data_IF_833556461510
#
_entry.id   IF_833556461510
#
_cell.length_a   1.000
_cell.length_b   1.000
_cell.length_c   1.000
_cell.angle_alpha   90.00
_cell.angle_beta   90.00
_cell.angle_gamma   90.00
#
_symmetry.space_group_name_H-M   'P 1'
#
loop_
_entity.id
_entity.type
_entity.pdbx_description
1 polymer ?
#
# COMPACT_ATOMS: atom_id res chain seq x y z
N UNK A 1 -4.69 -19.20 -4.87
CA UNK A 1 -3.53 -18.56 -3.65
C UNK A 1 -3.47 -19.13 -2.14
N UNK A 2 -2.83 -19.56 -1.76
CA UNK A 2 -2.65 -20.27 -0.34
C UNK A 2 -2.27 -19.58 0.78
N UNK A 3 -2.04 -18.78 1.83
CA UNK A 3 -1.29 -18.66 3.13
C UNK A 3 -1.37 -19.09 4.13
N UNK A 4 -0.27 -20.19 4.40
CA UNK A 4 -0.27 -20.63 5.81
C UNK A 4 -0.18 -19.55 7.06
N UNK A 5 -0.91 -19.38 8.40
CA UNK A 5 -0.70 -18.79 9.33
C UNK A 5 0.06 -19.72 10.44
N UNK A 6 1.04 -18.87 10.82
CA UNK A 6 1.54 -19.06 12.06
C UNK A 6 1.47 -19.05 13.13
N UNK A 7 0.22 -19.79 13.93
CA UNK A 7 -0.17 -19.20 14.85
C UNK A 7 -0.08 -19.60 16.12
N UNK A 8 1.02 -20.61 15.94
CA UNK A 8 1.66 -20.63 17.24
C UNK A 8 3.43 -20.97 17.13
N UNK A 9 4.40 -20.43 17.61
CA UNK A 9 5.67 -20.09 17.96
C UNK A 9 6.03 -19.45 19.07
N UNK A 10 7.47 -19.40 19.12
CA UNK A 10 7.87 -18.74 20.36
C UNK A 10 7.38 -17.23 20.81
N UNK A 11 7.46 -16.21 19.56
CA UNK A 11 6.92 -15.25 19.70
C UNK A 11 5.82 -15.08 20.63
N UNK A 12 4.89 -15.84 19.75
CA UNK A 12 3.80 -15.54 20.34
C UNK A 12 3.30 -16.24 21.55
N UNK A 13 3.95 -17.08 21.69
CA UNK A 13 3.96 -18.04 23.60
C UNK A 13 4.12 -16.88 24.31
N UNK A 14 5.39 -16.28 24.34
CA UNK A 14 6.59 -15.27 24.91
C UNK A 14 5.62 -14.04 25.31
N UNK A 15 5.14 -13.39 23.84
CA UNK A 15 3.84 -12.81 24.16
C UNK A 15 2.78 -12.28 24.60
N UNK A 16 1.98 -13.72 24.18
CA UNK A 16 1.12 -14.28 25.54
C UNK A 16 1.13 -14.44 26.83
N UNK A 17 2.09 -15.00 26.97
CA UNK A 17 2.80 -14.44 28.92
C UNK A 17 3.05 -12.90 29.16
N UNK A 18 3.37 -12.55 28.64
CA UNK A 18 3.36 -10.85 29.01
C UNK A 18 2.40 -10.56 29.00
N UNK A 19 1.17 -10.85 28.11
CA UNK A 19 -0.07 -10.21 28.04
C UNK A 19 -0.84 -11.18 29.54
N UNK A 20 -0.72 -12.11 29.94
CA UNK A 20 -1.55 -12.87 30.51
C UNK A 20 -3.04 -13.45 30.21
N UNK A 21 -2.94 -13.16 28.41
CA UNK A 21 -3.77 -14.12 27.46
C UNK A 21 -3.32 -15.57 27.21
N UNK A 22 -4.26 -16.15 26.67
CA UNK A 22 -4.02 -17.54 25.72
C UNK A 22 -3.23 -17.44 24.27
N UNK A 23 -2.39 -17.99 24.05
CA UNK A 23 -1.89 -18.04 23.20
C UNK A 23 -2.52 -17.91 21.33
N UNK A 24 -3.73 -18.72 21.70
CA UNK A 24 -4.39 -19.23 20.90
C UNK A 24 -5.41 -17.82 20.78
N UNK A 25 -5.60 -16.85 21.60
CA UNK A 25 -6.61 -15.88 21.39
C UNK A 25 -5.42 -14.66 21.10
N UNK A 26 -4.20 -14.44 21.30
CA UNK A 26 -3.84 -13.98 20.88
C UNK A 26 -3.75 -14.06 19.19
N UNK A 27 -3.38 -15.04 18.77
CA UNK A 27 -2.99 -15.18 17.77
C UNK A 27 -4.05 -15.01 16.22
N UNK A 28 -5.29 -15.79 17.00
CA UNK A 28 -6.55 -14.77 16.35
C UNK A 28 -6.80 -13.22 16.51
N UNK A 29 -6.95 -13.22 17.39
CA UNK A 29 -6.38 -11.64 17.23
C UNK A 29 -5.80 -10.65 16.11
N UNK A 30 -4.77 -10.87 16.09
CA UNK A 30 -3.62 -10.77 15.41
C UNK A 30 -4.05 -11.06 13.75
N UNK A 31 -4.07 -12.80 13.60
CA UNK A 31 -4.10 -12.64 12.38
C UNK A 31 -6.36 -11.81 11.93
N UNK A 32 -7.20 -11.64 12.53
CA UNK A 32 -7.94 -10.68 12.30
C UNK A 32 -7.47 -9.33 11.85
N UNK A 33 -6.53 -8.79 12.68
CA UNK A 33 -6.00 -7.59 12.21
C UNK A 33 -5.28 -7.25 11.09
N UNK A 34 -4.42 -8.45 10.92
CA UNK A 34 -3.44 -8.55 9.43
C UNK A 34 -4.64 -8.65 8.34
N UNK A 35 -5.74 -9.67 8.19
CA UNK A 35 -7.01 -9.61 7.17
C UNK A 35 -7.81 -8.14 7.22
N UNK A 36 -7.61 -7.44 8.33
CA UNK A 36 -7.81 -5.90 8.05
C UNK A 36 -7.25 -4.82 7.79
N UNK A 37 -5.95 -5.50 7.98
CA UNK A 37 -4.71 -4.25 7.37
C UNK A 37 -5.01 -4.58 5.94
N UNK A 38 -4.62 -5.89 5.50
CA UNK A 38 -4.73 -6.52 3.92
C UNK A 38 -5.69 -6.03 3.50
N UNK A 39 -7.48 -5.70 3.97
CA UNK A 39 -8.36 -5.10 3.13
C UNK A 39 -8.15 -3.68 3.37
N UNK A 40 -7.12 -3.25 4.05
CA UNK A 40 -7.81 -1.63 3.93
C UNK A 40 -6.59 -1.32 2.89
N UNK A 41 -5.29 -2.18 2.64
CA UNK A 41 -4.29 -1.72 1.44
C UNK A 41 -5.04 -2.06 0.28
N UNK A 42 -6.05 -2.63 -0.10
CA UNK A 42 -6.74 -3.05 -1.22
C UNK A 42 -6.08 -4.53 -1.65
N UNK A 43 -5.34 -5.63 -0.70
CA UNK A 43 -5.25 -6.80 -1.12
C UNK A 43 -6.12 -7.92 -1.21
N UNK A 44 -6.42 -8.62 -2.24
CA UNK A 44 -7.03 -9.74 -2.20
C UNK A 44 -6.99 -10.38 -1.10
N UNK A 45 -8.00 -11.27 -0.53
CA UNK A 45 -7.78 -12.30 0.34
C UNK A 45 -7.04 -13.73 -0.40
N UNK A 46 -6.30 -14.68 0.00
CA UNK A 46 -6.00 -15.91 -0.21
C UNK A 46 -7.50 -16.77 -0.64
N UNK A 47 -7.10 -17.84 -1.44
CA UNK A 47 -8.26 -18.60 -1.47
C UNK A 47 -8.61 -19.49 -0.19
N UNK A 48 -7.39 -19.40 0.31
CA UNK A 48 -7.55 -20.43 1.26
C UNK A 48 -6.21 -20.03 2.60
N UNK A 49 -7.01 -19.77 4.03
CA UNK A 49 -5.91 -19.39 4.84
C UNK A 49 -5.94 -21.19 5.40
N UNK A 50 -4.74 -21.17 5.70
CA UNK A 50 -4.33 -22.15 6.65
C UNK A 50 -3.61 -22.18 7.62
N UNK A 51 -4.26 -22.41 8.97
CA UNK A 51 -3.54 -22.13 10.43
C UNK A 51 -2.27 -23.53 10.41
N UNK A 52 -1.76 -23.75 11.39
CA UNK A 52 -0.68 -24.38 11.34
C UNK A 52 -1.31 -25.34 12.85
N UNK A 53 -2.22 -24.87 14.33
CA UNK A 53 -2.77 -25.51 14.73
C UNK A 53 -3.83 -26.23 14.61
N UNK A 54 -4.21 -26.08 12.98
CA UNK A 54 -5.16 -26.71 12.60
C UNK A 54 -5.12 -28.03 12.01
N UNK A 55 -4.08 -28.17 11.66
CA UNK A 55 -2.98 -28.79 10.97
C UNK A 55 -2.12 -29.59 11.31
N UNK A 56 -1.83 -30.09 12.85
CA UNK A 56 -0.62 -30.95 13.91
C UNK A 56 -1.18 -32.13 13.28
N UNK A 57 -2.03 -33.12 13.28
CA UNK A 57 -1.98 -34.46 12.86
C UNK A 57 -1.05 -34.98 11.42
N UNK A 58 -1.20 -33.75 10.66
CA UNK A 58 -0.58 -33.85 9.06
C UNK A 58 0.85 -33.76 9.58
N UNK A 59 0.86 -32.20 9.83
CA UNK A 59 2.48 -32.28 10.53
C UNK A 59 3.26 -33.29 10.75
N UNK A 60 2.32 -34.16 11.91
CA UNK A 60 3.08 -35.23 12.54
C UNK A 60 3.99 -36.21 11.69
N UNK A 61 2.44 -36.52 10.68
CA UNK A 61 2.54 -37.55 9.54
C UNK A 61 3.09 -37.41 8.56
N UNK A 62 3.69 -35.67 8.45
CA UNK A 62 4.64 -35.39 7.54
C UNK A 62 6.02 -35.38 8.27
N UNK A 63 6.50 -35.51 9.36
CA UNK A 63 7.89 -35.79 10.31
C UNK A 63 8.08 -37.07 9.77
N UNK A 64 7.29 -38.15 10.16
CA UNK A 64 7.35 -39.48 10.26
C UNK A 64 7.65 -39.68 9.09
N UNK A 65 6.93 -39.35 7.87
CA UNK A 65 7.17 -39.69 5.98
C UNK A 65 8.67 -39.20 6.05
N UNK A 66 9.09 -38.00 6.80
CA UNK A 66 10.89 -37.59 6.30
C UNK A 66 11.61 -38.06 7.28
N UNK A 67 11.31 -39.04 8.77
CA UNK A 67 11.91 -39.86 9.60
C UNK A 67 11.84 -41.50 8.63
N UNK A 68 10.87 -41.94 8.18
CA UNK A 68 10.78 -43.38 7.25
C UNK A 68 11.39 -42.84 5.80
N UNK A 69 12.01 -41.82 5.74
CA UNK A 69 12.61 -42.08 4.34
C UNK A 69 14.15 -41.23 4.71
N UNK A 70 14.51 -42.00 6.03
CA UNK A 70 16.19 -41.58 6.57
C UNK A 70 16.42 -40.18 6.24
N UNK A 71 15.41 -38.54 6.43
CA UNK A 71 16.01 -37.79 6.72
C UNK A 71 16.17 -37.43 7.78
N UNK A 72 15.31 -37.77 8.96
CA UNK A 72 15.13 -37.05 10.47
C UNK A 72 15.53 -38.05 10.97
N UNK A 73 16.13 -37.58 12.38
CA UNK A 73 15.79 -38.64 14.01
C UNK A 73 15.52 -37.47 14.93
N UNK A 74 15.09 -38.74 15.32
CA UNK A 74 14.38 -38.26 16.78
C UNK A 74 15.32 -38.32 18.20
N UNK A 75 15.18 -37.55 19.21
CA UNK A 75 16.30 -37.47 20.51
C UNK A 75 15.59 -37.95 21.41
N UNK A 76 16.61 -38.53 22.37
CA UNK A 76 15.58 -39.06 24.04
C UNK A 76 14.84 -37.84 24.51
N UNK A 77 15.05 -36.71 24.23
CA UNK A 77 14.55 -35.56 24.69
C UNK A 77 13.26 -35.35 23.91
N UNK A 78 12.58 -36.30 22.91
CA UNK A 78 11.22 -36.16 22.42
C UNK A 78 11.75 -34.90 21.15
N UNK A 79 12.87 -34.27 20.92
CA UNK A 79 13.18 -33.61 19.23
C UNK A 79 13.11 -34.41 18.49
N UNK A 80 12.85 -33.57 17.12
CA UNK A 80 13.09 -34.53 16.12
C UNK A 80 13.42 -33.09 15.18
N UNK A 81 14.72 -33.77 14.34
CA UNK A 81 15.58 -32.97 13.38
C UNK A 81 15.59 -33.71 12.39
N UNK A 82 15.64 -32.56 11.68
CA UNK A 82 16.04 -32.89 10.02
C UNK A 82 17.67 -33.13 9.95
N UNK A 83 17.75 -34.02 9.35
CA UNK A 83 19.39 -34.28 9.35
C UNK A 83 20.06 -33.84 7.98
N UNK A 84 20.79 -32.67 7.90
CA UNK A 84 20.84 -31.89 6.95
C UNK A 84 22.52 -33.02 6.40
N UNK A 85 23.06 -33.88 6.73
CA UNK A 85 24.49 -34.62 6.17
C UNK A 85 23.72 -35.01 5.23
N UNK A 86 22.17 -36.17 5.49
CA UNK A 86 21.52 -36.92 4.90
C UNK A 86 20.75 -36.41 3.58
N UNK A 87 21.22 -35.08 3.36
CA UNK A 87 20.81 -34.26 1.80
C UNK A 87 22.28 -33.98 1.28
N UNK A 88 23.24 -34.02 1.78
CA UNK A 88 24.55 -33.84 1.10
C UNK A 88 24.30 -32.36 -0.11
N UNK A 89 25.62 -32.67 -0.97
CA UNK A 89 25.29 -31.46 -1.90
C UNK A 89 23.99 -30.74 -2.41
N UNK A 90 23.47 -31.19 -2.11
CA UNK A 90 21.53 -31.34 -2.74
C UNK A 90 21.11 -30.28 -1.53
N UNK A 91 21.10 -29.24 -0.45
CA UNK A 91 20.74 -28.37 0.22
C UNK A 91 21.76 -27.49 -0.12
N UNK A 92 21.14 -26.22 -0.25
CA UNK A 92 21.32 -24.70 -0.87
C UNK A 92 20.94 -24.59 -2.15
N UNK A 93 20.23 -25.33 -2.66
CA UNK A 93 19.79 -24.87 -4.04
C UNK A 93 18.97 -23.74 -4.55
N UNK A 94 18.49 -23.03 -3.93
CA UNK A 94 18.08 -22.32 -3.49
C UNK A 94 18.81 -20.59 -3.73
N UNK A 95 19.57 -20.76 -2.81
CA UNK A 95 20.87 -19.77 -2.41
C UNK A 95 22.30 -19.76 -2.83
N UNK A 96 22.49 -20.82 -3.14
CA UNK A 96 24.21 -21.12 -4.15
C UNK A 96 25.10 -21.35 -2.82
N UNK A 97 24.89 -20.74 -2.13
CA UNK A 97 25.90 -20.43 -0.86
C UNK A 97 25.94 -20.79 0.20
N UNK A 98 25.65 -21.98 0.96
CA UNK A 98 24.51 -21.57 2.34
C UNK A 98 25.96 -20.79 3.09
N UNK A 99 25.17 -20.05 4.13
CA UNK A 99 26.22 -19.34 5.36
C UNK A 99 26.11 -20.56 6.19
N UNK A 100 27.68 -20.44 6.71
CA UNK A 100 27.78 -21.45 8.06
C UNK A 100 26.99 -21.09 8.93
N UNK A 101 26.91 -22.54 9.69
CA UNK A 101 25.59 -22.66 10.51
C UNK A 101 26.32 -22.01 11.90
N UNK A 102 25.62 -20.80 12.19
CA UNK A 102 25.70 -20.29 13.52
C UNK A 102 25.40 -21.05 14.37
N UNK A 103 25.88 -21.57 15.63
CA UNK A 103 25.90 -22.24 16.28
C UNK A 103 24.60 -21.75 17.46
N UNK A 104 23.78 -22.49 17.29
CA UNK A 104 22.70 -22.38 18.54
C UNK A 104 23.41 -22.22 19.83
N UNK A 105 23.69 -20.88 20.82
CA UNK A 105 23.63 -20.92 22.47
C UNK A 105 22.64 -22.17 23.16
N UNK A 106 23.63 -23.48 23.29
CA UNK A 106 23.15 -23.78 24.61
C UNK A 106 22.68 -25.32 24.40
N UNK A 107 22.94 -25.92 25.29
CA UNK A 107 22.72 -28.03 25.43
C UNK A 107 22.20 -28.55 24.03
N UNK A 108 22.50 -28.22 22.98
CA UNK A 108 22.05 -28.80 21.95
C UNK A 108 22.03 -30.58 22.14
N UNK A 109 20.68 -31.12 21.50
CA UNK A 109 21.36 -32.40 21.14
C UNK A 109 20.78 -33.25 19.93
N UNK A 110 21.56 -32.22 19.33
CA UNK A 110 21.31 -31.95 17.59
C UNK A 110 22.48 -33.40 17.23
N UNK A 111 22.83 -33.68 16.36
CA UNK A 111 23.94 -34.62 15.92
C UNK A 111 24.89 -33.87 15.05
N UNK A 112 24.23 -32.99 14.46
CA UNK A 112 24.96 -31.62 13.57
C UNK A 112 24.97 -30.04 13.88
N UNK A 113 25.23 -29.56 13.94
CA UNK A 113 25.35 -27.74 14.37
C UNK A 113 24.42 -27.19 13.30
N UNK A 114 24.04 -27.91 12.09
CA UNK A 114 23.54 -26.91 11.31
C UNK A 114 22.11 -27.61 11.19
N UNK A 115 21.95 -29.33 11.66
CA UNK A 115 20.41 -29.64 11.59
C UNK A 115 19.52 -28.46 12.25
N UNK A 116 18.67 -28.41 12.02
CA UNK A 116 17.35 -27.55 11.94
C UNK A 116 15.97 -28.89 12.80
N UNK A 117 15.45 -28.07 13.82
CA UNK A 117 14.06 -28.73 14.18
C UNK A 117 12.71 -28.80 13.47
N UNK A 118 12.56 -30.25 13.45
CA UNK A 118 11.06 -30.84 12.39
C UNK A 118 9.93 -30.43 14.23
N UNK A 119 10.13 -31.03 15.22
CA UNK A 119 9.61 -30.88 16.15
C UNK A 119 10.32 -30.53 18.02
N UNK A 120 9.95 -29.42 17.99
CA UNK A 120 10.57 -29.48 19.44
C UNK A 120 9.73 -30.20 20.48
N UNK A 121 10.34 -30.41 21.43
CA UNK A 121 9.94 -30.96 22.74
C UNK A 121 9.42 -29.62 23.56
N UNK A 122 7.93 -30.25 24.36
CA UNK A 122 7.57 -29.07 24.99
C UNK A 122 8.19 -28.59 26.29
N UNK A 123 8.79 -27.30 26.40
CA UNK A 123 8.82 -27.00 27.69
C UNK A 123 7.49 -26.79 28.79
N UNK A 124 8.32 -26.67 30.26
CA UNK A 124 7.11 -26.82 31.02
C UNK A 124 5.81 -25.28 30.94
N UNK A 125 5.03 -25.17 30.77
CA UNK A 125 3.92 -24.37 30.69
C UNK A 125 3.92 -24.15 29.22
N UNK A 126 4.61 -24.49 28.40
CA UNK A 126 3.85 -23.97 26.84
C UNK A 126 2.65 -25.29 26.41
N UNK A 127 2.28 -24.76 25.37
CA UNK A 127 1.26 -25.55 24.98
C UNK A 127 2.15 -26.47 23.81
N UNK A 128 1.24 -27.40 23.44
CA UNK A 128 2.49 -28.75 22.95
C UNK A 128 0.83 -29.77 22.70
N UNK A 129 1.54 -30.92 22.01
CA UNK A 129 0.43 -31.60 21.55
C UNK A 129 1.19 -32.99 21.31
N UNK A 130 0.23 -34.12 21.52
CA UNK A 130 1.21 -35.38 21.50
C UNK A 130 1.38 -35.94 20.15
N UNK A 131 2.57 -36.66 20.31
CA UNK A 131 3.12 -37.19 19.18
C UNK A 131 3.85 -38.49 19.27
N UNK A 132 4.30 -39.47 18.42
CA UNK A 132 5.07 -40.73 18.47
C UNK A 132 6.60 -40.05 19.25
N UNK A 133 7.17 -38.85 19.19
CA UNK A 133 8.09 -38.45 20.14
C UNK A 133 8.30 -37.58 21.45
N UNK A 134 6.43 -37.84 22.66
CA UNK A 134 6.74 -37.16 23.34
C UNK A 134 5.81 -35.88 22.61
N UNK A 135 4.96 -35.32 23.96
CA UNK A 135 4.82 -33.59 23.84
C UNK A 135 5.46 -32.83 23.67
N UNK A 136 4.95 -31.99 22.46
CA UNK A 136 5.79 -30.79 21.63
C UNK A 136 5.24 -30.27 20.67
N UNK A 137 5.65 -29.24 19.96
CA UNK A 137 5.17 -28.41 18.71
C UNK A 137 6.16 -28.67 17.93
N UNK A 138 5.54 -28.36 16.37
CA UNK A 138 6.22 -28.13 14.94
C UNK A 138 7.01 -27.00 15.67
N UNK A 139 8.50 -27.39 14.24
CA UNK A 139 9.33 -26.39 14.45
C UNK A 139 8.73 -25.34 12.94
N UNK A 140 9.41 -24.16 12.88
CA UNK A 140 8.84 -23.00 11.86
C UNK A 140 8.58 -23.61 10.63
N UNK A 141 10.10 -24.18 10.32
CA UNK A 141 9.25 -24.38 8.94
C UNK A 141 9.16 -25.83 8.29
N UNK A 142 8.77 -26.74 9.11
CA UNK A 142 7.61 -27.79 8.95
C UNK A 142 6.18 -27.88 8.86
N UNK A 143 5.67 -26.42 9.12
CA UNK A 143 4.53 -25.56 8.83
C UNK A 143 4.63 -25.60 7.75
N UNK A 144 4.89 -24.86 6.87
CA UNK A 144 5.13 -24.42 5.62
C UNK A 144 4.85 -25.39 4.76
N UNK A 145 5.96 -26.76 5.21
CA UNK A 145 6.11 -27.51 4.00
C UNK A 145 4.96 -28.52 3.72
N UNK A 146 4.63 -28.94 5.10
CA UNK A 146 3.24 -29.79 5.60
C UNK A 146 2.35 -29.03 4.79
N UNK A 147 1.72 -28.33 4.99
CA UNK A 147 0.91 -26.59 4.59
C UNK A 147 0.50 -26.84 2.63
N UNK A 148 1.39 -26.57 2.28
CA UNK A 148 1.93 -26.19 1.15
C UNK A 148 1.78 -27.64 0.09
N UNK A 149 2.16 -28.78 0.69
CA UNK A 149 1.95 -30.34 0.45
C UNK A 149 0.94 -30.68 0.47
N UNK A 150 -0.13 -30.15 1.11
CA UNK A 150 -1.31 -30.77 1.73
C UNK A 150 -2.41 -30.21 0.07
N UNK A 151 -2.18 -29.21 -0.41
CA UNK A 151 -2.83 -28.47 -1.32
C UNK A 151 -2.33 -28.72 -2.24
N UNK A 152 -1.13 -28.48 -2.82
CA UNK A 152 -0.39 -28.83 -3.73
C UNK A 152 0.62 -30.02 -4.54
N UNK A 153 0.61 -31.20 -3.02
CA UNK A 153 1.34 -32.01 -3.50
C UNK A 153 2.81 -31.49 -3.65
N UNK A 154 3.48 -32.86 -4.76
CA UNK A 154 5.04 -32.82 -4.81
C UNK A 154 5.16 -31.90 -6.25
N UNK A 155 4.46 -31.19 -6.63
CA UNK A 155 4.58 -30.37 -7.57
C UNK A 155 3.88 -28.47 -7.47
N UNK A 156 4.70 -27.30 -6.99
CA UNK A 156 4.21 -26.69 -6.82
C UNK A 156 4.89 -25.80 -7.25
N UNK A 157 4.22 -24.65 -8.07
CA UNK A 157 4.58 -23.66 -9.72
C UNK A 157 5.08 -22.55 -9.21
N UNK A 158 4.30 -21.47 -7.95
CA UNK A 158 5.28 -21.11 -7.16
C UNK A 158 4.91 -20.94 -6.02
N UNK A 159 6.14 -20.92 -5.26
CA UNK A 159 6.56 -20.48 -3.93
C UNK A 159 6.73 -18.42 -3.81
N UNK A 160 6.56 -18.30 -2.84
CA UNK A 160 6.80 -16.83 -2.27
C UNK A 160 6.85 -16.41 -0.88
N UNK A 161 7.64 -15.09 -0.53
CA UNK A 161 7.94 -14.52 0.69
C UNK A 161 8.90 -13.60 0.61
N UNK A 162 8.96 -12.76 1.95
CA UNK A 162 10.50 -11.80 1.84
C UNK A 162 11.57 -12.87 1.33
N UNK A 163 12.90 -11.39 1.09
CA UNK A 163 13.78 -12.35 0.74
C UNK A 163 14.60 -12.41 2.42
N UNK A 164 14.35 -12.47 3.39
CA UNK A 164 14.66 -13.11 4.50
C UNK A 164 14.24 -14.42 4.94
N UNK A 165 13.27 -15.06 3.91
CA UNK A 165 12.48 -16.10 4.19
C UNK A 165 13.12 -16.78 3.03
N UNK A 166 14.36 -16.89 2.05
CA UNK A 166 15.76 -17.21 1.25
C UNK A 166 15.81 -18.51 2.44
N UNK A 167 16.64 -17.95 2.92
CA UNK A 167 17.74 -18.69 3.96
C UNK A 167 17.36 -18.41 5.35
N UNK A 168 16.97 -19.59 6.23
CA UNK A 168 16.96 -20.74 6.05
C UNK A 168 15.62 -21.24 5.91
N UNK A 169 14.48 -20.55 5.34
CA UNK A 169 13.16 -20.85 5.83
C UNK A 169 12.81 -21.39 4.69
N UNK A 170 12.75 -20.69 3.04
CA UNK A 170 12.51 -21.75 2.09
C UNK A 170 13.42 -22.86 1.27
N UNK A 171 14.53 -22.53 2.35
CA UNK A 171 15.47 -23.37 1.69
C UNK A 171 15.40 -25.11 2.46
N UNK A 172 15.18 -24.39 3.90
CA UNK A 172 14.52 -25.99 4.72
C UNK A 172 13.14 -26.60 4.14
N UNK A 173 12.35 -25.78 3.39
CA UNK A 173 10.89 -26.68 2.96
C UNK A 173 10.99 -27.20 2.04
N UNK A 174 12.21 -26.31 0.88
CA UNK A 174 12.76 -27.50 -0.10
C UNK A 174 12.94 -28.70 0.23
N UNK A 175 14.25 -28.56 1.24
CA UNK A 175 14.51 -30.32 1.68
C UNK A 175 13.96 -30.97 2.27
N UNK A 176 12.87 -30.53 3.36
CA UNK A 176 11.55 -31.07 4.08
C UNK A 176 10.63 -31.93 2.85
N UNK A 177 10.20 -30.66 2.05
CA UNK A 177 9.14 -31.43 0.72
C UNK A 177 9.78 -32.71 0.01
N UNK A 178 11.12 -32.32 -0.85
CA UNK A 178 11.97 -33.37 -1.73
C UNK A 178 12.24 -34.50 -0.56
N UNK A 179 12.69 -34.32 0.15
CA UNK A 179 12.75 -35.48 1.14
C UNK A 179 11.38 -36.52 1.77
N UNK A 180 10.14 -35.87 2.04
CA UNK A 180 8.94 -36.40 1.66
C UNK A 180 8.65 -36.86 0.48
N UNK A 181 8.12 -36.12 -0.55
CA UNK A 181 8.05 -36.57 -1.56
C UNK A 181 8.97 -37.32 -2.47
N UNK A 182 10.00 -37.47 -1.91
CA UNK A 182 11.08 -38.31 -2.55
C UNK A 182 11.19 -37.95 -4.11
N UNK A 183 10.82 -36.45 -4.47
CA UNK A 183 11.19 -35.88 -5.92
C UNK A 183 12.36 -34.86 -5.74
N UNK A 184 12.99 -34.71 -6.63
CA UNK A 184 14.34 -34.12 -7.44
C UNK A 184 13.87 -32.47 -6.99
N UNK A 185 12.37 -31.98 -7.35
CA UNK A 185 12.11 -30.85 -7.83
C UNK A 185 11.10 -30.99 -6.83
N UNK A 186 10.85 -30.22 -5.97
CA UNK A 186 9.23 -30.01 -5.56
C UNK A 186 8.76 -28.38 -6.13
N UNK A 187 9.64 -27.34 -6.14
CA UNK A 187 8.86 -25.94 -6.75
C UNK A 187 9.57 -25.64 -7.92
N UNK A 188 9.14 -25.02 -8.70
CA UNK A 188 9.57 -24.49 -9.78
C UNK A 188 10.04 -22.72 -10.20
N UNK A 189 9.57 -22.32 -9.34
CA UNK A 189 9.58 -20.51 -8.90
C UNK A 189 9.51 -20.02 -8.03
N UNK A 190 10.63 -19.76 -6.84
CA UNK A 190 10.53 -19.01 -5.65
C UNK A 190 10.87 -17.10 -5.83
N UNK A 191 9.65 -16.67 -5.77
CA UNK A 191 9.98 -14.84 -5.54
C UNK A 191 9.77 -14.45 -4.50
N UNK A 192 10.89 -13.51 -4.26
CA UNK A 192 11.31 -13.28 -3.18
C UNK A 192 11.32 -11.58 -2.78
N UNK A 193 10.34 -11.09 -2.26
CA UNK A 193 10.26 -9.34 -1.86
C UNK A 193 11.51 -8.90 -1.55
N UNK A 194 11.93 -7.69 -1.64
CA UNK A 194 12.63 -7.02 -1.05
C UNK A 194 12.21 -6.54 0.14
N UNK A 195 13.93 -5.76 0.86
CA UNK A 195 12.97 -5.41 2.15
C UNK A 195 12.72 -3.90 2.20
N UNK A 196 12.34 -3.52 3.11
CA UNK A 196 11.31 -1.85 3.44
C UNK A 196 12.57 -1.17 4.50
N UNK A 197 12.90 -0.41 4.04
CA UNK A 197 14.07 0.27 4.80
C UNK A 197 13.40 1.94 5.28
N UNK A 198 13.84 2.58 6.60
CA UNK A 198 13.42 3.64 6.35
C UNK A 198 14.80 5.05 6.38
N UNK A 199 14.01 5.70 5.64
CA UNK A 199 15.47 6.55 5.31
C UNK A 199 16.26 7.06 6.56
N UNK A 200 17.58 6.70 6.56
CA UNK A 200 18.67 7.50 7.28
C UNK A 200 19.58 6.46 8.16
N UNK A 201 18.76 4.99 8.08
CA UNK A 201 18.95 3.84 8.46
C UNK A 201 19.91 2.54 7.69
N UNK A 202 21.02 2.13 7.93
CA UNK A 202 21.58 1.03 7.11
C UNK A 202 21.18 -0.28 7.24
N UNK A 203 19.46 0.05 8.35
CA UNK A 203 18.87 -0.93 8.85
C UNK A 203 17.50 -1.36 8.59
N UNK A 204 17.10 -2.65 8.37
CA UNK A 204 16.02 -3.17 7.92
C UNK A 204 14.85 -2.42 8.72
N UNK A 205 13.43 -2.09 8.44
CA UNK A 205 12.49 -2.06 9.76
C UNK A 205 11.99 -3.01 10.37
N UNK A 206 12.09 -3.23 11.71
CA UNK A 206 12.04 -4.51 12.35
C UNK A 206 11.63 -4.28 13.88
N UNK A 207 10.74 -4.91 14.15
CA UNK A 207 10.87 -4.68 16.06
C UNK A 207 11.45 -4.27 16.91
N UNK A 208 12.79 -5.36 16.45
CA UNK A 208 13.86 -5.09 17.38
C UNK A 208 14.47 -3.84 17.22
N UNK A 209 14.18 -2.97 16.23
CA UNK A 209 15.01 -1.76 16.04
C UNK A 209 14.12 -0.61 16.68
N UNK A 210 12.51 -0.83 16.52
CA UNK A 210 11.72 -0.08 16.74
C UNK A 210 11.48 1.28 16.17
N UNK A 211 12.01 0.78 14.85
CA UNK A 211 11.98 1.77 13.26
C UNK A 211 10.58 1.59 13.09
N UNK A 212 9.74 0.78 12.98
CA UNK A 212 8.72 0.27 12.07
C UNK A 212 7.32 1.44 11.73
N UNK A 213 7.13 1.55 10.85
CA UNK A 213 5.48 2.63 11.01
C UNK A 213 4.14 0.70 10.78
N UNK A 214 2.97 1.10 11.57
CA UNK A 214 2.37 0.46 11.54
C UNK A 214 1.58 0.69 10.20
N UNK A 215 0.29 -0.32 9.48
CA UNK A 215 -0.09 -0.09 8.34
C UNK A 215 -1.46 1.14 8.81
N UNK A 216 -2.20 1.02 10.03
CA UNK A 216 -2.60 1.54 10.96
C UNK A 216 -2.59 3.02 10.98
N UNK A 217 -1.24 2.93 11.05
CA UNK A 217 -0.47 4.88 11.33
C UNK A 217 -0.03 5.30 9.85
N UNK A 218 0.33 4.34 9.45
CA UNK A 218 0.77 4.85 7.66
C UNK A 218 -0.60 5.60 7.43
N UNK A 219 -2.04 4.99 7.49
CA UNK A 219 -3.38 5.50 7.04
C UNK A 219 -3.78 6.09 7.52
N UNK A 220 -3.10 6.78 8.66
CA UNK A 220 -3.94 7.78 9.16
C UNK A 220 -3.23 9.32 8.29
N UNK A 221 -2.27 9.11 7.53
CA UNK A 221 -1.34 10.38 7.17
C UNK A 221 -1.48 9.67 5.29
N UNK A 222 -1.64 9.13 5.02
CA UNK A 222 -1.84 8.59 3.98
C UNK A 222 -2.52 7.47 3.07
N UNK A 223 -3.20 7.49 1.88
CA UNK A 223 -4.33 6.69 1.57
C UNK A 223 -3.35 5.68 0.98
N UNK A 224 -4.27 4.12 0.90
CA UNK A 224 -3.68 2.74 0.36
C UNK A 224 -3.50 3.08 -0.77
N UNK A 225 -4.18 4.02 -1.91
CA UNK A 225 -3.94 4.27 -2.93
C UNK A 225 -2.53 5.35 -3.09
N UNK A 226 -2.11 5.57 -2.40
CA UNK A 226 -0.58 6.56 -1.96
C UNK A 226 0.33 5.51 -1.96
N UNK A 227 0.18 4.09 -0.88
CA UNK A 227 0.69 3.17 -0.27
C UNK A 227 0.85 2.28 -1.64
N UNK A 228 -0.02 1.87 -2.43
CA UNK A 228 0.92 1.05 -3.36
C UNK A 228 1.08 1.61 -4.71
N UNK A 229 0.66 2.60 -5.01
CA UNK A 229 1.93 3.53 -6.27
C UNK A 229 2.93 3.67 -5.67
N UNK A 230 3.72 3.69 -4.40
CA UNK A 230 4.69 3.77 -4.12
C UNK A 230 5.34 2.61 -4.18
N UNK A 231 4.67 1.29 -3.36
CA UNK A 231 4.95 0.03 -4.12
C UNK A 231 5.29 -0.16 -5.40
N UNK A 232 5.18 -0.20 -6.26
CA UNK A 232 4.86 -0.46 -7.88
C UNK A 232 5.36 0.37 -8.59
N UNK A 233 6.01 2.09 -7.65
CA UNK A 233 7.23 2.52 -8.24
C UNK A 233 9.08 1.75 -8.41
N UNK A 234 8.82 0.43 -7.63
CA UNK A 234 10.23 -0.02 -7.35
C UNK A 234 9.51 -1.37 -7.72
N UNK A 235 10.90 -2.01 -8.12
CA UNK A 235 10.95 -3.91 -8.62
C UNK A 235 10.20 -4.36 -7.58
N UNK A 236 9.20 -5.65 -7.12
CA UNK A 236 9.37 -6.09 -5.87
C UNK A 236 10.54 -6.93 -5.44
N UNK A 237 11.71 -6.97 -6.48
CA UNK A 237 12.84 -7.64 -6.00
C UNK A 237 13.89 -6.59 -5.21
N UNK A 238 13.28 -5.76 -5.14
CA UNK A 238 14.32 -4.69 -4.72
C UNK A 238 14.14 -4.29 -3.58
N UNK A 239 15.15 -4.11 -2.78
CA UNK A 239 15.04 -2.89 -1.39
C UNK A 239 14.56 -1.82 -1.65
N UNK A 240 13.69 -1.51 -0.80
CA UNK A 240 12.73 0.08 -0.94
C UNK A 240 13.18 0.93 0.25
N UNK A 241 13.38 2.31 -0.12
CA UNK A 241 13.60 3.22 1.04
C UNK A 241 12.12 4.06 1.56
N UNK A 242 11.88 3.73 2.45
CA UNK A 242 10.36 4.56 2.87
C UNK A 242 10.84 5.69 3.50
N UNK A 243 10.45 6.60 2.82
CA UNK A 243 10.81 8.01 3.24
C UNK A 243 9.29 9.22 3.29
N UNK A 244 9.13 10.21 3.66
CA UNK A 244 7.98 11.35 3.20
C UNK A 244 8.07 11.42 1.97
N UNK A 245 9.37 12.27 1.65
CA UNK A 245 10.22 11.99 0.09
C UNK A 245 9.20 11.06 -0.48
N UNK A 246 9.26 9.75 -0.85
CA UNK A 246 9.01 8.75 -1.74
C UNK A 246 7.70 8.72 -1.89
N UNK A 247 7.04 8.89 -0.45
CA UNK A 247 4.93 9.20 -0.08
C UNK A 247 4.65 10.34 -0.75
N UNK A 248 5.53 11.75 -0.73
CA UNK A 248 5.04 12.60 -1.38
C UNK A 248 5.10 12.54 -2.68
N UNK A 249 6.15 11.79 -3.40
CA UNK A 249 6.31 12.24 -5.14
C UNK A 249 5.34 10.77 -5.69
N UNK A 250 4.93 9.80 -4.63
CA UNK A 250 3.70 8.75 -4.70
C UNK A 250 2.03 9.61 -5.08
N UNK A 251 2.05 10.16 -4.19
CA UNK A 251 0.57 11.51 -3.89
C UNK A 251 0.76 12.15 -5.01
N UNK A 252 1.73 13.18 -5.34
CA UNK A 252 1.83 13.97 -6.65
C UNK A 252 1.48 13.21 -7.52
N UNK A 253 1.84 11.99 -8.39
CA UNK A 253 2.00 11.39 -9.24
C UNK A 253 0.73 11.20 -9.27
N UNK A 254 -0.51 9.82 -8.14
CA UNK A 254 -1.61 10.01 -8.04
C UNK A 254 -2.76 11.37 -8.39
N UNK A 255 -2.14 12.26 -7.94
CA UNK A 255 -2.73 13.53 -8.26
C UNK A 255 -2.91 13.87 -9.92
N UNK A 256 -1.38 13.85 -10.39
CA UNK A 256 -1.42 14.16 -11.71
C UNK A 256 -2.37 13.36 -12.56
N UNK A 257 -2.55 12.02 -12.31
CA UNK A 257 -3.05 10.47 -13.23
C UNK A 257 -4.87 11.28 -12.95
N UNK A 258 -5.30 11.90 -11.63
CA UNK A 258 -6.73 12.05 -11.57
C UNK A 258 -6.86 13.82 -12.20
N UNK A 259 -5.72 14.23 -11.98
CA UNK A 259 -5.98 15.74 -12.94
C UNK A 259 -6.70 15.10 -14.27
N UNK A 260 -5.34 14.35 -14.68
CA UNK A 260 -5.88 14.43 -15.99
C UNK A 260 -7.14 13.56 -16.47
N UNK A 261 -7.55 12.75 -15.92
CA UNK A 261 -8.95 11.87 -16.52
C UNK A 261 -10.41 12.63 -15.89
N UNK A 262 -10.21 13.92 -14.77
CA UNK A 262 -10.90 15.14 -14.72
C UNK A 262 -11.34 15.69 -15.68
N UNK A 263 -9.60 16.50 -16.31
CA UNK A 263 -9.66 17.38 -17.54
C UNK A 263 -10.21 16.59 -18.76
N UNK A 264 -9.92 15.57 -19.20
CA UNK A 264 -10.20 14.47 -20.45
C UNK A 264 -11.84 14.60 -20.34
N UNK A 265 -12.42 13.91 -18.62
CA UNK A 265 -13.88 14.47 -18.65
C UNK A 265 -14.57 15.24 -18.96
N UNK A 266 -13.71 16.69 -18.68
CA UNK A 266 -14.66 17.72 -18.69
C UNK A 266 -14.33 18.43 -19.97
N UNK A 267 -13.17 17.98 -20.79
CA UNK A 267 -13.57 18.25 -22.68
C UNK A 267 -14.46 17.20 -22.82
N UNK A 268 -14.72 16.26 -22.76
CA UNK A 268 -15.85 15.23 -23.04
C UNK A 268 -17.10 15.68 -22.65
N UNK A 269 -17.17 16.15 -21.99
CA UNK A 269 -18.67 17.34 -21.59
C UNK A 269 -18.87 18.30 -22.07
N UNK A 270 -17.97 18.96 -22.31
CA UNK A 270 -17.90 20.14 -23.35
C UNK A 270 -17.54 21.67 -22.00
N UNK A 271 -17.10 21.18 -20.72
CA UNK A 271 -16.95 21.88 -19.97
C UNK A 271 -15.56 22.71 -19.78
N UNK A 272 -14.57 21.98 -20.63
CA UNK A 272 -13.34 22.18 -21.01
C UNK A 272 -13.40 23.04 -22.06
N UNK A 273 -12.77 24.08 -22.42
CA UNK A 273 -12.53 25.03 -23.84
C UNK A 273 -11.86 24.11 -24.37
N UNK A 274 -11.88 23.92 -25.91
CA UNK A 274 -10.91 23.23 -26.59
C UNK A 274 -11.32 22.51 -27.75
N UNK A 275 -10.45 23.27 -28.64
CA UNK A 275 -10.84 22.54 -30.39
C UNK A 275 -10.50 20.74 -30.55
N UNK A 276 -10.43 20.70 -31.86
CA UNK A 276 -10.41 19.36 -31.78
C UNK A 276 -8.68 19.04 -31.56
N UNK A 277 -8.52 17.61 -30.80
CA UNK A 277 -7.08 16.69 -30.63
C UNK A 277 -6.90 16.09 -32.27
N UNK A 278 -5.79 15.58 -31.82
CA UNK A 278 -4.99 14.93 -32.56
C UNK A 278 -5.30 13.22 -32.72
N UNK A 279 -6.57 12.96 -33.19
CA UNK A 279 -6.92 11.38 -32.69
C UNK A 279 -5.92 10.03 -33.27
N UNK A 280 -5.37 10.67 -34.58
CA UNK A 280 -4.91 9.96 -34.92
C UNK A 280 -3.60 9.72 -34.23
N UNK A 281 -2.88 10.27 -33.74
CA UNK A 281 -1.69 10.56 -32.83
C UNK A 281 -1.74 9.50 -31.62
N UNK A 282 -3.03 10.26 -30.95
CA UNK A 282 -3.71 9.63 -29.45
C UNK A 282 -4.09 8.05 -29.19
N UNK A 283 -4.79 7.50 -30.56
CA UNK A 283 -5.22 5.96 -30.89
C UNK A 283 -4.04 5.24 -31.23
N UNK A 284 -2.59 5.92 -31.73
CA UNK A 284 -1.44 4.96 -32.16
C UNK A 284 -0.45 5.09 -30.71
N UNK A 285 -0.54 5.96 -29.53
CA UNK A 285 0.11 6.41 -28.47
C UNK A 285 -0.62 5.24 -27.85
N UNK A 286 -2.00 5.10 -27.57
CA UNK A 286 -2.56 4.00 -27.11
C UNK A 286 -3.07 2.62 -27.23
N UNK A 287 -2.42 2.37 -28.49
CA UNK A 287 -1.71 1.29 -29.16
C UNK A 287 -0.89 1.14 -28.70
N UNK A 288 0.63 2.04 -28.41
CA UNK A 288 1.83 1.10 -28.14
C UNK A 288 1.55 1.15 -26.71
N UNK A 289 1.06 1.79 -25.95
CA UNK A 289 1.30 1.93 -24.42
C UNK A 289 0.82 0.39 -23.73
N UNK A 290 -0.66 0.35 -24.90
CA UNK A 290 -1.20 -1.14 -24.25
C UNK A 290 0.00 -2.67 -24.35
N UNK A 291 0.42 -2.51 -25.51
CA UNK A 291 1.87 -3.35 -25.96
C UNK A 291 2.56 -2.79 -24.98
N UNK A 292 3.40 -1.82 -24.67
CA UNK A 292 4.32 -1.77 -23.81
C UNK A 292 4.16 -1.68 -22.18
N UNK A 293 3.06 -1.90 -21.44
CA UNK A 293 2.65 -2.48 -20.63
C UNK A 293 3.02 -3.60 -20.07
N UNK A 294 2.39 -4.40 -21.29
CA UNK A 294 1.92 -5.74 -21.18
C UNK A 294 3.65 -6.44 -21.39
N UNK A 295 4.45 -5.84 -21.88
CA UNK A 295 5.57 -6.08 -22.32
C UNK A 295 6.30 -5.86 -20.97
N UNK A 296 5.67 -5.23 -20.01
CA UNK A 296 6.81 -4.26 -18.92
C UNK A 296 6.23 -5.08 -17.94
N UNK A 297 4.96 -6.05 -17.87
CA UNK A 297 4.51 -6.71 -17.01
C UNK A 297 4.97 -7.76 -17.15
N UNK A 298 5.25 -8.33 -18.24
CA UNK A 298 5.33 -10.07 -18.32
C UNK A 298 7.72 -9.98 -18.25
N UNK A 299 8.31 -8.80 -18.60
CA UNK A 299 9.27 -8.69 -17.61
C UNK A 299 9.85 -8.58 -16.24
N UNK A 300 8.97 -10.30 -15.62
CA UNK A 300 8.84 -10.15 -14.11
C UNK A 300 8.70 -8.95 -12.95
N UNK A 301 7.13 -8.94 -14.27
CA UNK A 301 6.36 -7.79 -13.21
C UNK A 301 6.71 -6.54 -12.91
N UNK A 302 7.13 -6.19 -14.17
CA UNK A 302 8.50 -4.75 -14.16
C UNK A 302 7.07 -3.47 -13.84
N UNK A 303 6.74 -3.65 -12.48
CA UNK A 303 5.80 -2.41 -12.73
C UNK A 303 6.12 -0.99 -12.53
N UNK A 304 7.64 -0.26 -12.55
CA UNK A 304 7.76 1.02 -12.92
C UNK A 304 7.55 1.38 -13.99
N UNK A 305 8.07 0.37 -15.71
CA UNK A 305 7.95 0.29 -16.62
C UNK A 305 6.92 0.77 -17.07
N UNK A 306 5.98 -0.12 -16.21
CA UNK A 306 4.62 -0.04 -16.71
C UNK A 306 3.95 1.05 -16.47
N UNK A 307 3.66 2.05 -14.88
CA UNK A 307 3.99 2.97 -14.41
C UNK A 307 4.39 3.93 -15.73
N UNK A 308 5.25 3.80 -15.77
CA UNK A 308 5.71 5.03 -16.63
C UNK A 308 5.50 4.77 -18.09
N UNK A 309 4.72 3.91 -18.46
CA UNK A 309 4.46 4.06 -20.07
C UNK A 309 2.88 4.91 -19.92
N UNK A 310 2.16 4.34 -18.97
CA UNK A 310 0.98 4.90 -18.34
C UNK A 310 0.90 6.36 -18.37
N UNK A 311 1.77 7.08 -17.40
CA UNK A 311 2.27 8.44 -17.19
C UNK A 311 2.39 8.97 -18.71
N UNK A 312 3.58 8.42 -19.66
CA UNK A 312 3.92 9.06 -20.70
C UNK A 312 2.49 9.16 -21.64
N UNK A 313 1.25 8.14 -21.56
CA UNK A 313 0.40 8.62 -22.34
C UNK A 313 -0.72 9.94 -21.86
N UNK A 314 -0.17 9.39 -20.77
CA UNK A 314 -1.40 10.57 -19.77
C UNK A 314 -0.62 11.84 -20.19
N UNK A 315 1.33 12.22 -20.34
CA UNK A 315 1.39 13.43 -20.34
C UNK A 315 1.14 13.77 -22.11
N UNK A 316 1.26 12.57 -23.33
CA UNK A 316 0.55 13.34 -24.52
C UNK A 316 -0.97 13.95 -24.37
N UNK A 317 -1.94 12.75 -23.31
CA UNK A 317 -3.42 13.31 -23.36
C UNK A 317 -3.32 14.93 -22.59
N UNK A 318 -2.83 15.29 -21.81
CA UNK A 318 -2.50 16.47 -21.49
C UNK A 318 -1.93 17.48 -22.25
N UNK A 319 -1.42 17.19 -22.96
CA UNK A 319 -0.37 18.39 -24.14
C UNK A 319 -1.65 18.53 -24.98
N UNK A 320 -2.25 17.62 -25.40
CA UNK A 320 -3.60 17.69 -26.61
C UNK A 320 -4.67 18.62 -26.20
N UNK A 321 -5.12 17.87 -24.57
CA UNK A 321 -5.80 19.22 -24.10
C UNK A 321 -5.32 20.27 -23.76
N UNK A 322 -4.05 21.24 -23.83
CA UNK A 322 -3.91 22.36 -23.48
C UNK A 322 -3.68 23.30 -24.79
N UNK A 323 -2.91 22.19 -26.07
CA UNK A 323 -2.94 23.07 -27.33
C UNK A 323 -4.35 23.51 -27.85
N UNK A 324 -5.61 23.30 -27.04
CA UNK A 324 -6.72 23.58 -27.76
C UNK A 324 -7.05 24.72 -27.43
N UNK A 325 -6.22 25.98 -26.55
CA UNK A 325 -7.06 27.17 -26.17
C UNK A 325 -7.23 28.34 -27.01
N UNK A 326 -6.85 28.02 -28.34
CA UNK A 326 -7.30 29.11 -28.88
C UNK A 326 -8.44 29.05 -29.96
N UNK A 327 -9.49 29.74 -30.03
CA UNK A 327 -10.63 29.95 -30.17
C UNK A 327 -11.47 28.52 -30.75
N UNK A 328 -12.13 28.09 -30.08
CA UNK A 328 -12.96 26.41 -31.02
C UNK A 328 -13.08 26.24 -31.89
N UNK A 329 -12.09 25.84 -33.09
CA UNK A 329 -12.64 26.21 -34.64
C UNK A 329 -12.62 24.21 -34.93
N UNK A 330 -13.88 24.05 -34.19
CA UNK A 330 -13.68 22.31 -34.68
C UNK A 330 -14.69 21.76 -34.06
N UNK A 331 -14.60 20.22 -34.44
CA UNK A 331 -15.95 19.52 -33.81
C UNK A 331 -14.77 18.75 -32.23
N UNK A 332 -15.44 18.76 -31.26
CA UNK A 332 -14.44 18.07 -30.60
C UNK A 332 -14.71 16.20 -31.00
N UNK A 333 -13.48 15.62 -29.79
CA UNK A 333 -13.17 14.39 -30.32
C UNK A 333 -13.52 13.40 -29.06
N UNK A 334 -14.31 13.14 -28.65
CA UNK A 334 -14.61 12.84 -27.20
C UNK A 334 -14.09 11.49 -27.01
N UNK A 335 -13.96 10.73 -27.74
CA UNK A 335 -13.97 8.90 -28.39
C UNK A 335 -12.52 8.63 -27.76
N UNK A 336 -11.61 9.27 -28.39
CA UNK A 336 -10.28 8.65 -28.01
C UNK A 336 -9.69 9.15 -26.41
N UNK A 337 -10.54 10.51 -25.97
CA UNK A 337 -9.87 10.88 -24.62
C UNK A 337 -11.03 9.83 -23.95
N UNK A 338 -11.85 9.41 -23.96
CA UNK A 338 -12.96 8.82 -23.42
C UNK A 338 -12.23 7.31 -22.88
N UNK A 339 -11.44 6.44 -24.17
CA UNK A 339 -10.70 5.15 -24.48
C UNK A 339 -9.49 5.24 -23.48
N UNK A 340 -8.33 6.38 -23.84
CA UNK A 340 -7.15 7.05 -22.63
C UNK A 340 -7.63 6.57 -21.35
N UNK A 341 -8.76 7.54 -20.77
CA UNK A 341 -9.47 7.76 -19.37
C UNK A 341 -9.90 6.16 -19.10
N UNK A 342 -10.56 5.34 -19.88
CA UNK A 342 -10.88 4.05 -19.71
C UNK A 342 -9.63 3.23 -19.40
N UNK A 343 -8.49 3.09 -20.21
CA UNK A 343 -7.13 2.38 -20.07
C UNK A 343 -6.45 3.08 -18.60
N UNK A 344 -6.27 4.22 -18.50
CA UNK A 344 -5.66 4.76 -17.52
C UNK A 344 -6.41 3.83 -16.05
N UNK A 345 -7.49 4.11 -15.75
CA UNK A 345 -8.90 3.79 -14.99
C UNK A 345 -8.24 1.86 -14.99
N UNK A 346 -8.55 1.34 -15.82
CA UNK A 346 -8.41 0.10 -15.39
C UNK A 346 -7.08 -0.69 -15.10
N UNK A 347 -5.73 0.06 -15.56
CA UNK A 347 -4.72 -0.03 -15.55
C UNK A 347 -4.49 0.16 -14.05
N UNK A 348 -4.93 1.21 -13.20
CA UNK A 348 -4.74 1.39 -12.39
C UNK A 348 -5.75 0.75 -10.89
N UNK A 349 -6.77 0.02 -11.98
CA UNK A 349 -7.74 -0.55 -10.88
C UNK A 349 -7.28 -1.93 -10.80
N UNK A 350 -6.58 -3.15 -11.97
CA UNK A 350 -5.92 -3.83 -11.98
C UNK A 350 -4.57 -3.83 -10.55
N UNK A 351 -4.03 -2.57 -10.65
CA UNK A 351 -3.17 -2.70 -9.58
C UNK A 351 -3.76 -2.04 -7.97
N UNK A 352 -4.61 -2.32 -8.11
CA UNK A 352 -5.51 -2.08 -7.12
C UNK A 352 -5.84 -0.50 -5.97
N UNK A 353 -5.13 0.39 -7.43
CA UNK A 353 -5.55 1.72 -7.18
C UNK A 353 -6.94 2.43 -7.46
N UNK A 354 -7.80 2.85 -6.86
CA UNK A 354 -9.03 3.78 -7.10
C UNK A 354 -9.15 4.81 -7.35
N UNK A 355 -9.04 5.49 -8.56
CA UNK A 355 -9.31 6.68 -9.10
C UNK A 355 -10.32 7.55 -8.68
N UNK A 356 -11.31 6.64 -9.31
CA UNK A 356 -12.79 7.33 -8.77
C UNK A 356 -13.32 7.72 -7.55
N UNK A 357 -12.64 7.34 -6.19
CA UNK A 357 -12.93 7.19 -4.86
C UNK A 357 -12.55 8.86 -4.52
N UNK A 358 -12.08 9.42 -5.21
CA UNK A 358 -11.44 10.76 -4.80
C UNK A 358 -12.72 11.74 -5.52
N UNK A 359 -13.70 11.12 -6.20
CA UNK A 359 -14.89 11.65 -6.39
C UNK A 359 -15.58 11.58 -5.36
N UNK A 360 -15.98 11.10 -4.57
CA UNK A 360 -16.46 11.08 -3.43
C UNK A 360 -16.06 11.76 -2.18
N UNK A 361 -14.39 11.94 -2.15
CA UNK A 361 -13.49 12.43 -1.03
C UNK A 361 -13.65 14.04 -1.51
N UNK A 362 -13.79 14.64 -2.85
CA UNK A 362 -13.73 16.06 -3.15
C UNK A 362 -15.06 16.39 -3.06
N UNK A 363 -16.56 15.38 -3.76
CA UNK A 363 -17.33 15.86 -3.70
C UNK A 363 -18.02 15.56 -2.07
N UNK A 364 -17.63 15.19 -1.12
CA UNK A 364 -17.86 15.31 0.22
C UNK A 364 -16.74 16.66 0.93
N UNK A 365 -16.99 17.90 0.57
CA UNK A 365 -16.53 18.86 1.30
C UNK A 365 -15.83 18.53 2.60
N UNK A 366 -14.67 18.27 3.33
CA UNK A 366 -13.68 18.24 4.85
C UNK A 366 -14.00 19.73 4.83
N UNK A 367 -14.59 20.01 5.89
CA UNK A 367 -14.55 21.03 6.99
C UNK A 367 -13.55 22.22 6.77
N UNK A 368 -13.05 21.56 6.27
CA UNK A 368 -10.96 21.98 6.53
C UNK A 368 -10.57 22.77 4.87
N UNK A 369 -11.45 22.12 4.09
CA UNK A 369 -11.34 22.48 2.36
C UNK A 369 -11.74 23.24 2.14
N UNK A 370 -12.86 23.27 2.75
CA UNK A 370 -13.97 24.88 2.72
C UNK A 370 -13.80 25.94 3.13
N UNK A 371 -13.02 25.27 4.47
CA UNK A 371 -12.43 26.94 5.31
C UNK A 371 -10.85 27.34 4.59
N UNK A 372 -10.30 26.68 4.43
CA UNK A 372 -9.15 27.03 3.31
C UNK A 372 -9.36 27.56 2.25
N UNK A 373 -10.69 27.39 1.49
CA UNK A 373 -10.91 28.18 0.42
C UNK A 373 -11.59 29.54 0.75
N UNK A 374 -12.31 29.12 1.90
CA UNK A 374 -13.07 30.68 2.34
C UNK A 374 -12.27 31.60 2.60
N UNK A 375 -11.46 30.60 3.47
CA UNK A 375 -9.74 31.82 3.83
C UNK A 375 -9.50 32.71 2.75
N UNK A 376 -8.94 31.72 1.89
CA UNK A 376 -7.77 32.43 0.42
C UNK A 376 -9.18 33.02 -0.23
N UNK A 377 -10.45 33.14 0.14
CA UNK A 377 -11.64 34.36 -0.86
C UNK A 377 -11.67 35.53 0.00
N UNK A 378 -11.84 35.24 1.27
CA UNK A 378 -11.21 36.62 2.29
C UNK A 378 -10.40 37.38 2.12
N UNK A 379 -8.86 36.57 2.14
CA UNK A 379 -7.82 37.42 1.47
C UNK A 379 -7.90 38.19 0.54
N UNK A 380 -8.34 37.24 -0.65
CA UNK A 380 -8.32 38.17 -2.22
C UNK A 380 -9.50 39.17 -1.85
N UNK A 381 -10.48 39.33 -0.88
CA UNK A 381 -11.26 40.31 -1.43
C UNK A 381 -10.25 41.21 -0.71
N UNK A 382 -10.01 41.23 0.76
CA UNK A 382 -8.92 41.50 1.44
C UNK A 382 -7.92 42.75 0.79
N UNK A 383 -7.24 42.00 -0.36
CA UNK A 383 -6.12 42.40 -1.16
C UNK A 383 -7.31 43.73 -2.04
N UNK A 384 -8.32 42.77 -2.63
CA UNK A 384 -8.57 44.06 -3.81
C UNK A 384 -9.45 45.20 -3.15
N UNK A 385 -10.29 45.06 -2.14
CA UNK A 385 -10.79 45.86 -1.28
C UNK A 385 -9.87 47.29 -0.39
N UNK A 386 -8.52 46.78 -0.47
CA UNK A 386 -7.18 47.77 0.15
C UNK A 386 -6.90 48.62 -0.52
N UNK A 387 -6.84 48.08 -2.34
CA UNK A 387 -6.45 48.60 -3.58
C UNK A 387 -7.34 49.77 -3.24
N UNK A 388 -8.53 49.26 -3.48
CA UNK A 388 -9.83 50.39 -3.92
C UNK A 388 -9.77 51.41 -2.93
N UNK A 389 -9.16 51.05 -1.56
CA UNK A 389 -9.51 52.24 -0.55
C UNK A 389 -8.13 52.73 -0.22
N UNK A 390 -7.39 52.41 -0.59
CA UNK A 390 -6.01 52.96 -1.10
C UNK A 390 -5.94 54.29 -1.64
N UNK A 391 -5.79 55.60 -0.62
CA UNK A 391 -5.08 56.71 -1.53
C UNK A 391 -4.11 56.33 -1.38
N UNK A 392 -3.70 56.67 -2.94
CA UNK A 392 -1.70 57.16 -2.87
C UNK A 392 -1.50 58.27 -2.12
N UNK A 393 -0.49 59.03 -2.14
CA UNK A 393 0.64 60.48 -2.25
C UNK A 393 -0.95 61.50 -2.51
N UNK A 394 -1.90 60.92 -3.04
CA UNK A 394 -2.72 62.17 -3.72
C UNK A 394 -3.82 62.39 -2.62
N UNK A 395 -3.73 64.39 -2.97
CA UNK A 395 -4.99 64.58 -1.83
C UNK A 395 -6.14 65.55 -2.07
N UNK A 396 -7.30 65.68 -2.04
CA UNK A 396 -8.22 66.20 -2.59
C UNK A 396 -9.00 65.75 -3.77
N UNK A 397 -9.54 66.51 -5.02
CA UNK A 397 -10.10 66.16 -5.83
C UNK A 397 -9.51 64.70 -6.58
N UNK A 398 -8.08 64.59 -6.78
CA UNK A 398 -7.35 63.50 -7.33
C UNK A 398 -7.78 62.08 -6.44
N UNK A 399 -7.82 61.94 -5.12
CA UNK A 399 -8.58 60.98 -4.06
C UNK A 399 -9.62 60.72 -4.59
N UNK A 400 -10.56 61.85 -4.84
CA UNK A 400 -12.45 61.84 -5.07
C UNK A 400 -12.39 60.87 -6.19
N UNK A 401 -11.95 61.43 -7.26
CA UNK A 401 -11.44 60.67 -8.83
C UNK A 401 -11.39 59.07 -8.32
N UNK A 402 -10.00 59.02 -7.65
CA UNK A 402 -9.33 57.64 -8.03
C UNK A 402 -10.46 56.97 -7.21
N UNK A 403 -11.47 57.10 -5.92
CA UNK A 403 -11.73 56.63 -5.72
C UNK A 403 -13.45 56.11 -6.24
N UNK A 404 -13.69 57.09 -7.06
CA UNK A 404 -14.42 56.64 -8.22
C UNK A 404 -14.50 55.96 -9.24
N UNK A 405 -13.09 55.83 -9.80
CA UNK A 405 -12.72 54.80 -10.86
C UNK A 405 -12.61 53.62 -10.12
N UNK A 406 -12.32 53.13 -8.88
CA UNK A 406 -12.28 52.28 -7.89
C UNK A 406 -13.69 51.70 -7.53
N UNK A 407 -14.74 52.30 -7.36
CA UNK A 407 -16.12 52.03 -6.93
C UNK A 407 -16.70 50.46 -7.51
N UNK A 408 -16.39 50.07 -8.73
CA UNK A 408 -16.52 48.82 -9.33
C UNK A 408 -16.07 48.11 -8.60
N UNK A 409 -14.82 48.15 -7.71
CA UNK A 409 -14.09 47.05 -7.40
C UNK A 409 -14.70 47.03 -5.94
N UNK A 410 -15.22 47.69 -4.88
CA UNK A 410 -15.73 48.14 -4.11
C UNK A 410 -17.26 47.46 -3.77
N UNK A 411 -18.36 47.67 -4.87
CA UNK A 411 -19.25 46.92 -5.51
C UNK A 411 -18.95 45.53 -5.26
N UNK A 412 -18.17 44.96 -5.92
CA UNK A 412 -17.66 43.91 -6.38
C UNK A 412 -17.21 42.77 -5.19
N UNK A 413 -16.52 43.45 -4.28
CA UNK A 413 -16.33 43.18 -2.41
C UNK A 413 -17.21 42.99 -2.00
N UNK A 414 -18.49 44.04 -1.68
CA UNK A 414 -19.52 43.90 -1.03
C UNK A 414 -20.90 42.62 -2.10
N UNK A 415 -20.67 42.87 -3.11
CA UNK A 415 -21.71 41.72 -3.91
C UNK A 415 -20.84 40.12 -3.22
N UNK A 416 -19.29 40.23 -3.17
CA UNK A 416 -18.85 38.87 -3.21
C UNK A 416 -18.94 38.38 -1.42
N UNK A 417 -19.42 40.20 -0.23
CA UNK A 417 -19.80 39.51 0.85
C UNK A 417 -20.99 38.92 0.76
N UNK A 418 -22.22 39.88 0.45
CA UNK A 418 -23.57 39.58 0.34
C UNK A 418 -23.61 38.14 -0.02
N UNK A 419 -23.49 37.33 -1.19
CA UNK A 419 -23.26 36.47 -1.44
C UNK A 419 -22.71 35.22 -0.80
N UNK A 420 -21.65 35.18 0.21
CA UNK A 420 -20.75 34.65 1.46
C UNK A 420 -21.85 34.72 2.27
N UNK A 421 -22.76 35.32 2.70
CA UNK A 421 -23.47 35.57 3.44
C UNK A 421 -24.74 34.52 3.34
N UNK A 422 -25.52 34.72 2.39
CA UNK A 422 -26.62 33.76 1.83
C UNK A 422 -25.76 32.12 2.21
N UNK A 423 -24.67 31.87 2.35
CA UNK A 423 -24.07 30.95 2.08
C UNK A 423 -23.86 30.25 3.74
N UNK A 424 -23.99 31.04 4.62
CA UNK A 424 -23.67 31.43 6.07
C UNK A 424 -22.45 31.45 6.27
N UNK A 425 -21.55 31.89 5.63
CA UNK A 425 -20.28 32.33 6.18
C UNK A 425 -20.20 34.36 5.96
N UNK A 426 -19.99 34.66 6.89
CA UNK A 426 -20.09 36.08 7.97
C UNK A 426 -18.93 36.75 7.76
N UNK A 427 -18.27 37.63 7.23
CA UNK A 427 -17.28 38.25 6.76
C UNK A 427 -17.40 39.37 7.48
N UNK A 428 -16.20 40.06 9.02
CA UNK A 428 -16.78 41.11 9.67
C UNK A 428 -14.98 42.09 9.15
N UNK A 429 -15.17 43.39 9.01
CA UNK A 429 -14.45 44.00 8.38
C UNK A 429 -14.34 44.84 9.69
N UNK A 430 -12.94 45.13 10.11
CA UNK A 430 -12.65 45.67 10.97
C UNK A 430 -11.00 46.56 10.74
N UNK A 431 -11.23 47.52 10.44
CA UNK A 431 -10.14 48.69 9.96
C UNK A 431 -9.34 47.93 8.61
N UNK A 432 -8.44 47.66 9.09
CA UNK A 432 -7.19 47.06 7.64
C UNK A 432 -7.67 45.35 7.62
N UNK A 433 -8.25 44.66 8.45
CA UNK A 433 -8.23 43.71 8.48
C UNK A 433 -9.97 42.55 8.61
N UNK A 434 -9.91 42.02 7.44
CA UNK A 434 -11.01 41.11 7.63
C UNK A 434 -11.43 39.72 8.06
N UNK A 435 -12.29 40.01 8.88
CA UNK A 435 -12.13 37.99 9.56
C UNK A 435 -13.35 37.42 9.01
N UNK A 436 -13.80 36.30 9.39
CA UNK A 436 -15.26 35.83 9.28
C UNK A 436 -15.35 34.34 10.06
N UNK A 437 -16.64 34.16 10.10
CA UNK A 437 -16.73 33.25 10.69
C UNK A 437 -18.40 32.44 10.40
N UNK A 438 -18.49 31.05 10.34
CA UNK A 438 -19.50 30.48 10.01
C UNK A 438 -20.78 30.73 10.49
N UNK A 439 -21.84 30.68 10.39
CA UNK A 439 -23.43 30.86 10.81
C UNK A 439 -23.22 29.22 11.02
N UNK A 440 -23.99 29.35 12.35
CA UNK A 440 -24.64 28.28 12.66
C UNK A 440 -26.13 27.82 12.41
N UNK A 441 -26.88 26.84 11.26
CA UNK A 441 -28.37 27.21 11.19
C UNK A 441 -28.96 27.26 12.26
N UNK A 442 -28.70 27.17 13.57
CA UNK A 442 -29.36 27.07 15.00
C UNK A 442 -29.43 28.15 15.35
N UNK A 443 -28.80 29.43 15.20
CA UNK A 443 -29.22 30.37 16.29
C UNK A 443 -29.75 31.56 15.23
N UNK A 444 -31.08 31.80 14.90
CA UNK A 444 -31.94 33.01 15.12
C UNK A 444 -32.86 32.52 16.21
N UNK A 445 -33.28 33.29 17.00
CA UNK A 445 -33.68 34.92 17.24
C UNK A 445 -34.15 35.21 18.94
N UNK A 446 -33.14 36.06 19.28
CA UNK A 446 -33.89 36.27 21.16
C UNK A 446 -34.25 37.71 20.42
N UNK A 447 -34.85 38.43 19.71
CA UNK A 447 -35.68 39.61 19.46
C UNK A 447 -36.45 39.45 18.80
N UNK A 448 -37.89 39.04 19.58
CA UNK A 448 -39.17 38.84 19.64
C UNK A 448 -39.78 38.78 20.67
N UNK A 449 -39.93 39.83 21.78
CA UNK A 449 -40.90 39.56 22.16
C UNK A 449 -41.42 40.83 22.86
N UNK A 450 -42.25 41.72 23.00
CA UNK A 450 -42.66 42.90 23.67
C UNK A 450 -43.97 42.10 24.32
#
# INVERSE_FOLDING_TARGET
MVMGVTDVDDKIIKRANELNVSPASLANLYEEDFKQDMAALKVLPPTVYMRVTENIPQIVAFIAGIIASGHAYSTARGNVYFDLQSRGAKYGKLVGVVPDPMGEPGDSDKRHAGDFALWKAAKPQEPFWASPWGNGRPGWHIECSTLSSLVFGSRLDIHSGGIDLAFPHHENEIAQCEAFHRCPQWGNYFLHSGHLHVEGGEEKMSKSLRNYVTIKDFLRSASPDVFRLFCLRSSYRSAVDYSDGAILEARRLLHAVAAFVEDARAYMRGQLAGGPVREDVLWDRLGRTKGAVQAALADDFNTPRAVDAVVELIHHGNRELKAAAEEPRGPRSPAVLGALVSFVEQFFETVGISLAERQRAAGAGSPAALHSVVEELVRFRQTVRRFALAAGEAAGEARRRQLQERRALLEACDALRRDLSAHGVRIKDRSDVSTWELLDPRTEDPKAGR
#
